data_IF_620393848888
#
_entry.id   IF_620393848888
#
_cell.length_a   1.000
_cell.length_b   1.000
_cell.length_c   1.000
_cell.angle_alpha   90.00
_cell.angle_beta   90.00
_cell.angle_gamma   90.00
#
_symmetry.space_group_name_H-M   'P 1'
#
loop_
_entity.id
_entity.type
_entity.pdbx_description
1 polymer ?
#
# COMPACT_ATOMS: atom_id res chain seq x y z
N UNK A 1 12.65 1.10 -9.37
CA UNK A 1 11.22 1.00 -9.29
C UNK A 1 10.08 1.86 -9.84
N UNK A 2 9.26 1.95 -10.76
CA UNK A 2 7.92 2.83 -10.47
C UNK A 2 6.97 2.33 -9.98
N UNK A 3 6.80 3.90 -9.15
CA UNK A 3 5.33 3.11 -8.52
C UNK A 3 3.87 3.89 -9.48
N UNK A 4 2.85 3.27 -9.14
CA UNK A 4 2.10 3.14 -10.07
C UNK A 4 0.91 2.76 -8.97
N UNK A 5 -0.36 3.56 -9.42
CA UNK A 5 -1.55 3.79 -8.79
C UNK A 5 -3.00 3.18 -9.96
N UNK A 6 -3.57 1.87 -9.41
CA UNK A 6 -4.42 1.96 -9.59
C UNK A 6 -5.68 2.53 -9.71
N UNK A 7 -6.88 2.79 -10.20
CA UNK A 7 -7.68 3.90 -10.08
C UNK A 7 -8.09 3.96 -8.51
N UNK A 8 -8.69 2.49 -8.00
CA UNK A 8 -8.98 2.60 -6.40
C UNK A 8 -7.69 2.66 -5.38
N UNK A 9 -6.76 2.53 -5.95
CA UNK A 9 -5.26 2.80 -5.39
C UNK A 9 -5.36 4.83 -4.49
N UNK A 10 -5.57 5.40 -6.01
CA UNK A 10 -5.47 6.72 -5.75
C UNK A 10 -6.90 7.18 -5.31
N UNK A 11 -7.95 6.79 -5.75
CA UNK A 11 -8.98 7.11 -4.71
C UNK A 11 -8.83 6.87 -3.46
N UNK A 12 -8.40 5.64 -2.97
CA UNK A 12 -8.53 5.72 -1.60
C UNK A 12 -7.22 6.71 -0.92
N UNK A 13 -5.98 6.92 -1.31
CA UNK A 13 -4.95 7.15 -1.09
C UNK A 13 -5.43 9.15 -1.10
N UNK A 14 -5.82 9.56 -2.12
CA UNK A 14 -6.28 10.88 -2.00
C UNK A 14 -7.73 11.77 -1.15
N UNK A 15 -8.39 10.16 -0.63
CA UNK A 15 -9.31 10.10 0.18
C UNK A 15 -8.67 10.73 1.54
N UNK A 16 -7.45 10.27 1.99
CA UNK A 16 -7.27 11.12 3.48
C UNK A 16 -6.76 12.46 3.43
N UNK A 17 -6.62 13.33 2.43
CA UNK A 17 -6.09 14.18 2.11
C UNK A 17 -6.98 15.09 3.23
N UNK A 18 -8.21 15.03 3.04
CA UNK A 18 -9.57 15.71 3.72
C UNK A 18 -9.94 14.89 4.54
N UNK A 19 -9.51 13.65 5.22
CA UNK A 19 -10.23 12.79 6.13
C UNK A 19 -9.33 12.80 7.34
N UNK A 20 -7.76 12.46 6.82
CA UNK A 20 -6.81 12.15 8.22
C UNK A 20 -5.59 12.56 7.28
N UNK A 21 -4.79 13.63 7.80
CA UNK A 21 -3.70 13.94 6.82
C UNK A 21 -2.36 12.68 7.51
N UNK A 22 -2.64 12.80 8.37
CA UNK A 22 -1.73 11.88 9.55
C UNK A 22 -2.05 10.48 8.98
N UNK A 23 -2.84 9.80 8.71
CA UNK A 23 -2.84 8.23 7.82
C UNK A 23 -2.15 8.68 6.46
N UNK A 24 -2.83 9.89 5.82
CA UNK A 24 -1.52 10.07 4.66
C UNK A 24 -0.05 9.75 4.59
N UNK A 25 0.53 10.84 6.07
CA UNK A 25 1.54 10.86 6.25
C UNK A 25 2.03 8.97 6.54
N UNK A 26 1.75 8.37 7.18
CA UNK A 26 2.05 6.94 7.26
C UNK A 26 1.60 6.45 5.92
N UNK A 27 0.33 7.05 5.05
CA UNK A 27 0.53 5.40 3.79
C UNK A 27 2.39 6.27 2.95
N UNK A 28 2.78 7.36 3.27
CA UNK A 28 4.04 7.72 2.44
C UNK A 28 5.28 7.11 2.78
N UNK A 29 5.12 7.06 4.60
CA UNK A 29 6.35 6.26 4.54
C UNK A 29 6.45 4.85 3.93
N UNK A 30 4.85 4.42 3.92
CA UNK A 30 5.04 2.84 3.99
C UNK A 30 4.92 2.59 2.58
N UNK A 31 4.57 3.24 1.46
CA UNK A 31 5.46 3.48 0.31
C UNK A 31 6.56 3.62 -0.03
N UNK A 32 7.33 4.43 0.85
CA UNK A 32 8.50 4.68 0.67
C UNK A 32 9.60 3.88 0.95
N UNK A 33 9.00 2.73 2.06
CA UNK A 33 9.84 1.77 2.55
C UNK A 33 9.24 0.23 1.32
N UNK A 34 8.42 0.26 1.05
CA UNK A 34 8.15 -0.67 0.12
C UNK A 34 8.86 -0.32 -1.07
N UNK A 35 9.20 0.84 -1.66
CA UNK A 35 9.96 1.22 -2.80
C UNK A 35 11.83 0.12 -2.28
N UNK A 36 11.68 0.90 -1.30
CA UNK A 36 13.38 0.43 -0.81
C UNK A 36 13.36 -1.43 -0.73
N UNK A 37 12.30 -1.81 -0.22
CA UNK A 37 12.05 -3.45 -0.14
C UNK A 37 10.51 -3.65 -0.15
N UNK A 38 9.99 -4.23 -1.12
CA UNK A 38 8.51 -4.57 -1.15
C UNK A 38 8.42 -5.69 0.09
N UNK A 39 8.95 -6.70 0.40
CA UNK A 39 8.71 -7.52 0.93
C UNK A 39 9.58 -7.71 2.80
N UNK A 40 9.69 -6.65 3.26
CA UNK A 40 10.37 -6.38 4.39
C UNK A 40 10.37 -5.23 4.91
N UNK A 41 10.41 -4.77 6.12
CA UNK A 41 10.18 -3.75 6.88
C UNK A 41 8.88 -2.72 7.40
N UNK A 42 8.94 -1.85 7.74
CA UNK A 42 7.73 -1.05 8.08
C UNK A 42 6.28 -1.45 8.09
N UNK A 43 5.49 -1.53 8.32
CA UNK A 43 4.12 -1.93 8.58
C UNK A 43 3.88 -3.49 8.40
N UNK A 44 4.23 -4.11 8.66
CA UNK A 44 4.60 -5.74 8.81
C UNK A 44 4.20 -6.65 7.58
N UNK A 45 4.93 -6.10 6.27
CA UNK A 45 4.35 -6.86 5.13
C UNK A 45 4.42 -8.18 4.88
N UNK A 46 3.28 -8.39 4.51
CA UNK A 46 3.16 -9.92 4.27
C UNK A 46 2.05 -10.52 2.71
N UNK A 47 2.12 -11.77 2.01
CA UNK A 47 1.99 -11.94 1.27
C UNK A 47 0.37 -11.72 1.31
N UNK A 48 -0.32 -11.68 -0.12
CA UNK A 48 -2.19 -12.28 0.33
C UNK A 48 -2.16 -13.31 -0.70
N UNK A 49 -2.48 -14.07 0.14
CA UNK A 49 -2.30 -15.65 -0.44
C UNK A 49 -3.48 -15.84 -1.72
N UNK A 50 -4.65 -15.48 -1.39
CA UNK A 50 -5.95 -16.14 -1.51
C UNK A 50 -6.35 -15.35 -2.68
N UNK A 51 -6.11 -13.87 -2.51
CA UNK A 51 -6.26 -12.57 -3.67
C UNK A 51 -5.95 -12.85 -5.27
N UNK A 52 -4.64 -12.05 -5.05
CA UNK A 52 -3.93 -11.93 -6.37
C UNK A 52 -2.45 -12.44 -6.04
N UNK A 53 -2.07 -13.25 -7.21
CA UNK A 53 -0.71 -13.48 -6.97
C UNK A 53 0.30 -12.37 -7.07
N UNK A 54 1.16 -12.08 -6.08
CA UNK A 54 2.12 -11.10 -6.50
C UNK A 54 1.93 -10.30 -5.07
N UNK A 55 0.54 -9.91 -4.84
CA UNK A 55 -0.10 -9.11 -4.08
C UNK A 55 0.67 -9.05 -2.56
N UNK A 56 0.86 -7.97 -1.96
CA UNK A 56 1.34 -8.17 -0.77
C UNK A 56 0.28 -6.60 0.19
N UNK A 57 0.62 -7.11 1.21
CA UNK A 57 0.07 -5.75 2.26
C UNK A 57 0.95 -5.13 3.39
N UNK A 58 0.42 -3.85 3.82
CA UNK A 58 1.43 -3.52 4.85
C UNK A 58 0.19 -2.56 5.98
N UNK A 59 0.25 -2.97 7.15
CA UNK A 59 -0.73 -2.03 8.04
C UNK A 59 0.00 -0.69 8.00
N UNK A 60 -1.64 0.37 7.78
CA UNK A 60 -1.59 1.33 7.97
C UNK A 60 -1.75 1.44 9.42
N UNK A 61 -2.87 1.42 10.06
CA UNK A 61 -3.58 0.89 11.23
C UNK A 61 -4.11 -0.31 11.59
N UNK A 62 -4.59 -0.05 12.75
CA UNK A 62 -5.43 -1.09 13.21
C UNK A 62 -6.63 -2.03 11.78
N UNK A 63 -7.19 -1.06 11.23
CA UNK A 63 -8.66 -1.22 10.52
C UNK A 63 -7.85 -0.89 8.40
N UNK A 64 -6.59 -0.20 8.44
CA UNK A 64 -6.38 0.17 7.35
C UNK A 64 -5.34 -0.72 6.92
N UNK A 65 -4.93 -1.23 5.56
CA UNK A 65 -3.69 -1.65 4.94
C UNK A 65 -3.61 -0.91 3.52
N UNK A 66 -2.37 -0.57 3.45
CA UNK A 66 -1.83 -0.73 2.47
C UNK A 66 -1.56 -2.26 1.46
N UNK A 67 -2.62 -1.99 0.47
CA UNK A 67 -2.46 -3.27 -0.76
C UNK A 67 -1.81 -2.58 -1.96
N UNK A 68 -1.07 -4.27 -2.41
CA UNK A 68 0.15 -3.21 -3.42
C UNK A 68 0.66 -4.43 -4.63
N UNK A 69 0.69 -4.77 -5.44
CA UNK A 69 1.30 -5.68 -6.38
C UNK A 69 2.49 -5.35 -6.77
N UNK A 70 3.55 -6.45 -6.94
CA UNK A 70 4.96 -5.81 -7.08
C UNK A 70 5.29 -6.98 -8.28
N UNK A 71 5.97 -5.90 -9.05
CA UNK A 71 6.47 -6.80 -10.27
C UNK A 71 7.94 -6.87 -10.26
N UNK A 72 8.63 -6.89 -11.37
CA UNK A 72 9.95 -6.68 -11.62
C UNK A 72 10.41 -5.30 -11.77
N UNK A 73 9.29 -4.44 -12.39
CA UNK A 73 9.72 -2.38 -12.46
C UNK A 73 9.10 -2.03 -11.77
N UNK A 74 8.03 -2.53 -10.84
CA UNK A 74 6.80 -1.54 -10.81
C UNK A 74 6.56 -2.28 -9.12
N UNK A 75 6.09 -1.03 -8.45
CA UNK A 75 4.82 -1.24 -7.50
C UNK A 75 3.67 -0.75 -7.90
N UNK A 76 2.60 -1.32 -7.31
CA UNK A 76 1.17 -0.74 -8.23
C UNK A 76 0.43 -0.88 -6.92
N UNK A 77 -0.07 0.08 -6.49
CA UNK A 77 -0.81 0.49 -5.31
C UNK A 77 -2.44 0.24 -5.30
N UNK A 78 -3.07 -0.81 -5.20
CA UNK A 78 -3.98 -1.10 -5.37
C UNK A 78 -4.95 -0.72 -4.45
N UNK A 79 -4.37 -0.40 -3.13
CA UNK A 79 -5.64 -0.01 -2.18
C UNK A 79 -5.04 0.20 -1.08
N UNK A 80 -5.27 1.47 -0.43
CA UNK A 80 -5.19 2.37 0.40
C UNK A 80 -6.58 2.54 2.20
N UNK A 81 -7.22 1.82 2.28
CA UNK A 81 -8.40 1.83 2.94
C UNK A 81 -9.01 0.62 3.33
N UNK A 82 -9.30 0.41 4.34
CA UNK A 82 -9.63 -1.21 4.78
C UNK A 82 -9.03 -2.14 4.33
N UNK A 83 -9.12 -3.35 4.81
CA UNK A 83 -8.23 -4.87 4.66
C UNK A 83 -9.11 -5.86 3.65
N UNK A 84 -8.29 -6.38 3.75
CA UNK A 84 -9.08 -7.67 2.66
C UNK A 84 -9.67 -8.66 3.91
#
# INVERSE_FOLDING_TARGET
>A
VRLVFEDQGWEDYTSWLKSDRKMLARINKLIEDARRDPFAGIGKPEPLKYHLAGAWSRRIDDEHRLVYLVTDEEIIILAARYHY
#
